data_IF_812992275343
#
_entry.id   IF_812992275343
#
_cell.length_a   1.000
_cell.length_b   1.000
_cell.length_c   1.000
_cell.angle_alpha   90.00
_cell.angle_beta   90.00
_cell.angle_gamma   90.00
#
_symmetry.space_group_name_H-M   'P 1'
#
loop_
_entity.id
_entity.type
_entity.pdbx_description
1 polymer ?
#
# COMPACT_ATOMS: atom_id res chain seq x y z
N UNK A 1 -25.93 -61.01 61.25
CA UNK A 1 -25.14 -61.51 62.22
C UNK A 1 -23.66 -61.28 61.19
N UNK A 2 -23.19 -60.36 61.81
CA UNK A 2 -22.02 -59.85 60.89
C UNK A 2 -20.99 -60.80 61.64
N UNK A 3 -19.68 -61.05 60.90
CA UNK A 3 -19.21 -61.88 61.52
C UNK A 3 -17.55 -61.93 61.30
N UNK A 4 -17.42 -61.07 62.48
CA UNK A 4 -15.48 -60.06 62.57
C UNK A 4 -14.57 -61.24 62.88
N UNK A 5 -14.00 -61.80 61.82
CA UNK A 5 -12.88 -62.58 62.13
C UNK A 5 -11.29 -61.76 62.38
N UNK A 6 -10.53 -61.92 62.79
CA UNK A 6 -9.09 -61.45 62.82
C UNK A 6 -8.14 -62.62 62.66
N UNK A 7 -7.40 -62.54 61.83
CA UNK A 7 -6.16 -63.84 61.83
C UNK A 7 -5.10 -62.88 61.77
N UNK A 8 -4.17 -64.00 63.03
CA UNK A 8 -2.20 -63.09 62.46
C UNK A 8 -1.77 -64.26 62.40
N UNK A 9 -1.37 -64.34 61.67
CA UNK A 9 0.22 -65.84 61.22
C UNK A 9 0.97 -65.00 60.13
N UNK A 10 1.86 -66.31 59.87
CA UNK A 10 3.26 -65.73 58.61
C UNK A 10 3.05 -64.85 57.86
N UNK A 11 1.60 -65.03 57.39
CA UNK A 11 0.84 -64.45 55.89
C UNK A 11 1.03 -62.66 56.18
N UNK A 12 0.99 -62.38 57.64
CA UNK A 12 0.25 -60.80 57.91
C UNK A 12 -1.38 -60.63 58.50
N UNK A 13 -1.19 -59.67 58.44
CA UNK A 13 -2.80 -58.97 58.92
C UNK A 13 -4.04 -59.55 57.94
N UNK A 14 -4.83 -60.17 57.86
CA UNK A 14 -6.04 -59.45 57.09
C UNK A 14 -7.99 -59.77 58.05
N UNK A 15 -8.38 -58.42 58.01
CA UNK A 15 -9.35 -58.41 58.45
C UNK A 15 -10.45 -58.48 57.05
N UNK A 16 -11.75 -58.44 57.48
CA UNK A 16 -12.87 -58.23 56.33
C UNK A 16 -14.33 -57.88 57.31
N UNK A 17 -15.04 -57.34 56.68
CA UNK A 17 -16.54 -57.05 57.46
C UNK A 17 -17.32 -57.34 55.87
N UNK A 18 -18.09 -57.94 56.19
CA UNK A 18 -19.12 -58.43 54.88
C UNK A 18 -20.47 -58.38 55.17
N UNK A 19 -21.65 -57.97 54.60
CA UNK A 19 -22.53 -57.51 54.71
C UNK A 19 -23.65 -57.92 53.31
N UNK A 20 -24.41 -58.55 53.23
CA UNK A 20 -25.45 -59.16 51.92
C UNK A 20 -27.00 -58.58 52.70
N UNK A 21 -27.43 -57.86 51.26
CA UNK A 21 -28.54 -56.95 51.80
C UNK A 21 -29.40 -57.99 50.44
N UNK A 22 -30.82 -58.49 50.88
CA UNK A 22 -31.91 -58.78 50.04
C UNK A 22 -33.05 -58.29 49.77
N UNK A 23 -33.24 -57.34 48.72
CA UNK A 23 -34.61 -56.80 48.33
C UNK A 23 -35.63 -57.19 47.81
N UNK A 24 -36.65 -57.86 48.59
CA UNK A 24 -37.92 -59.32 47.99
C UNK A 24 -38.53 -57.80 47.37
N UNK A 25 -40.00 -58.24 46.43
CA UNK A 25 -40.56 -57.44 45.47
C UNK A 25 -41.81 -56.59 46.79
N UNK A 26 -42.28 -57.10 47.93
CA UNK A 26 -42.97 -56.48 48.75
C UNK A 26 -42.16 -54.95 49.02
N UNK A 27 -41.07 -55.12 49.51
CA UNK A 27 -40.31 -53.41 49.75
C UNK A 27 -39.69 -52.65 48.93
N UNK A 28 -39.95 -52.97 47.81
CA UNK A 28 -39.02 -51.58 46.96
C UNK A 28 -40.55 -51.61 45.91
N UNK A 29 -41.60 -50.15 46.72
CA UNK A 29 -42.45 -49.60 46.22
C UNK A 29 -43.29 -50.26 44.93
N UNK A 30 -43.32 -51.63 44.70
CA UNK A 30 -43.81 -51.66 43.27
C UNK A 30 -43.80 -51.69 42.24
N UNK A 31 -42.93 -50.19 41.76
CA UNK A 31 -42.88 -49.36 40.58
C UNK A 31 -42.25 -49.96 40.01
N UNK A 32 -40.84 -50.80 40.45
CA UNK A 32 -39.14 -50.78 39.34
C UNK A 32 -38.68 -52.05 39.36
N UNK A 33 -39.40 -52.99 39.70
CA UNK A 33 -38.34 -54.32 39.95
C UNK A 33 -39.10 -55.64 39.70
N UNK A 34 -38.79 -56.06 38.19
CA UNK A 34 -39.08 -57.61 37.85
C UNK A 34 -38.70 -58.47 38.50
N UNK A 35 -37.31 -58.12 39.20
CA UNK A 35 -37.49 -59.88 40.18
C UNK A 35 -36.26 -59.11 41.72
N UNK A 36 -35.74 -59.72 42.51
CA UNK A 36 -35.17 -59.26 43.67
C UNK A 36 -33.59 -58.42 43.46
N UNK A 37 -33.23 -57.27 43.81
CA UNK A 37 -31.97 -57.08 44.21
C UNK A 37 -31.19 -57.17 45.16
N UNK A 38 -29.85 -57.94 45.39
CA UNK A 38 -28.56 -57.48 45.77
C UNK A 38 -28.10 -56.97 46.30
N UNK A 39 -27.73 -55.99 47.35
CA UNK A 39 -26.40 -55.21 47.94
C UNK A 39 -25.83 -56.13 48.34
N UNK A 40 -24.61 -56.09 47.61
CA UNK A 40 -23.19 -56.47 48.72
C UNK A 40 -22.33 -55.83 48.96
N UNK A 41 -21.92 -55.68 50.34
CA UNK A 41 -21.44 -54.52 50.57
C UNK A 41 -19.75 -55.16 51.38
N UNK A 42 -18.62 -54.94 51.39
CA UNK A 42 -17.44 -55.58 51.82
C UNK A 42 -16.58 -54.41 52.17
N UNK A 43 -15.92 -54.79 53.23
CA UNK A 43 -14.73 -53.56 53.66
C UNK A 43 -13.87 -54.49 54.49
N UNK A 44 -12.60 -54.34 53.82
CA UNK A 44 -11.06 -55.41 53.98
C UNK A 44 -9.95 -54.26 54.21
N UNK A 45 -8.99 -54.97 54.94
CA UNK A 45 -7.51 -54.43 55.64
C UNK A 45 -6.91 -55.51 55.73
N UNK A 46 -5.37 -55.51 54.78
CA UNK A 46 -4.72 -56.69 54.25
C UNK A 46 -2.88 -56.12 54.85
N UNK A 47 -2.65 -56.26 55.56
CA UNK A 47 -1.16 -56.34 55.93
C UNK A 47 -0.24 -57.15 55.38
N UNK A 48 0.70 -57.50 54.92
CA UNK A 48 1.58 -58.74 54.47
C UNK A 48 3.23 -58.03 54.00
N UNK A 49 3.85 -58.91 54.06
CA UNK A 49 5.28 -59.11 53.45
C UNK A 49 5.37 -58.35 52.07
N UNK A 50 4.12 -57.95 51.21
CA UNK A 50 4.18 -57.59 49.84
C UNK A 50 3.39 -55.87 49.78
N UNK A 51 3.26 -55.70 51.18
CA UNK A 51 2.70 -54.25 51.32
C UNK A 51 1.22 -54.15 51.95
N UNK A 52 0.47 -53.05 51.55
CA UNK A 52 -0.88 -52.86 52.84
C UNK A 52 -1.93 -52.23 51.65
N UNK A 53 -3.29 -52.92 51.98
CA UNK A 53 -4.05 -52.77 51.01
C UNK A 53 -5.39 -52.49 52.04
N UNK A 54 -6.36 -51.38 51.83
CA UNK A 54 -7.66 -50.89 52.40
C UNK A 54 -8.20 -50.64 51.62
N UNK A 55 -9.48 -51.66 51.39
CA UNK A 55 -10.70 -51.33 50.01
C UNK A 55 -11.89 -51.64 51.18
N UNK A 56 -12.47 -50.90 50.52
CA UNK A 56 -14.30 -50.88 50.50
C UNK A 56 -15.32 -50.59 49.23
N UNK A 57 -15.75 -52.06 49.46
CA UNK A 57 -16.52 -52.57 47.53
C UNK A 57 -17.62 -52.60 48.08
N UNK A 58 -18.99 -51.93 47.57
CA UNK A 58 -20.83 -51.69 47.30
C UNK A 58 -20.88 -52.42 46.06
N UNK A 59 -21.30 -53.31 46.01
CA UNK A 59 -21.60 -54.25 44.39
C UNK A 59 -20.08 -53.83 43.44
N UNK A 60 -20.36 -53.17 42.43
CA UNK A 60 -19.13 -53.42 41.50
C UNK A 60 -18.35 -52.25 41.61
N UNK A 61 -18.61 -51.15 42.68
CA UNK A 61 -17.52 -49.70 43.08
C UNK A 61 -16.49 -50.25 44.32
N UNK A 62 -15.41 -50.03 43.46
CA UNK A 62 -14.49 -50.35 44.82
C UNK A 62 -13.48 -49.04 45.09
N UNK A 63 -13.39 -48.69 46.33
CA UNK A 63 -12.14 -47.67 46.70
C UNK A 63 -11.90 -48.25 47.10
N UNK A 64 -10.21 -47.92 47.24
CA UNK A 64 -8.85 -48.79 47.48
C UNK A 64 -8.13 -47.89 47.50
N UNK A 65 -6.88 -48.20 48.71
CA UNK A 65 -5.42 -47.46 48.63
C UNK A 65 -4.76 -48.81 49.03
N UNK A 66 -3.64 -49.26 48.14
CA UNK A 66 -2.68 -49.82 47.88
C UNK A 66 -1.35 -49.47 48.06
N UNK A 67 -0.65 -49.94 48.59
CA UNK A 67 0.54 -49.62 48.84
C UNK A 67 1.65 -51.19 48.82
N UNK A 68 2.34 -50.20 48.22
CA UNK A 68 3.86 -51.58 47.81
C UNK A 68 4.84 -50.90 47.80
N UNK A 69 6.23 -51.48 48.10
CA UNK A 69 7.54 -51.24 48.15
C UNK A 69 8.08 -49.85 47.02
N UNK A 70 7.09 -49.61 45.99
CA UNK A 70 7.45 -48.83 44.63
C UNK A 70 6.45 -47.77 44.65
N UNK A 71 5.33 -47.92 45.50
CA UNK A 71 4.13 -47.21 44.55
C UNK A 71 2.84 -46.98 45.89
N UNK A 72 2.08 -45.74 46.17
CA UNK A 72 1.01 -45.33 46.47
C UNK A 72 0.04 -45.55 45.24
N UNK A 73 -1.20 -46.56 45.30
CA UNK A 73 -2.79 -46.43 44.50
C UNK A 73 -3.52 -45.68 45.39
N UNK A 74 -3.74 -44.93 45.26
CA UNK A 74 -5.96 -44.58 45.64
C UNK A 74 -6.49 -44.65 44.44
N UNK A 75 -7.08 -45.72 44.52
CA UNK A 75 -8.41 -45.56 43.65
C UNK A 75 -9.68 -45.20 44.10
N UNK A 76 -10.16 -44.23 44.14
CA UNK A 76 -11.59 -43.79 43.93
C UNK A 76 -12.31 -42.78 43.23
N UNK A 77 -13.30 -42.73 43.08
CA UNK A 77 -14.33 -41.43 42.10
C UNK A 77 -13.76 -39.87 42.62
N UNK A 78 -13.46 -39.81 44.26
CA UNK A 78 -12.76 -38.51 44.67
C UNK A 78 -12.30 -38.83 45.86
N UNK A 79 -11.31 -37.84 45.51
CA UNK A 79 -10.14 -37.80 46.87
C UNK A 79 -9.82 -36.66 47.27
N UNK A 80 -10.51 -36.24 48.28
CA UNK A 80 -10.35 -34.91 48.94
C UNK A 80 -8.28 -35.01 49.90
N UNK A 81 -7.68 -34.10 49.43
CA UNK A 81 -6.48 -33.13 49.52
C UNK A 81 -7.36 -32.06 50.42
N UNK A 82 -6.92 -32.13 51.71
CA UNK A 82 -6.74 -30.79 52.22
C UNK A 82 -5.39 -30.24 52.97
N UNK A 83 -5.20 -29.25 52.38
CA UNK A 83 -3.67 -28.45 52.87
C UNK A 83 -2.64 -28.46 51.44
N UNK A 84 -1.57 -28.31 51.45
CA UNK A 84 -0.46 -28.21 50.71
C UNK A 84 -0.03 -29.38 49.69
N UNK A 85 0.01 -29.80 48.78
CA UNK A 85 0.99 -30.74 48.24
C UNK A 85 1.81 -30.78 46.90
N UNK A 86 2.83 -30.81 47.62
CA UNK A 86 4.38 -31.03 46.65
C UNK A 86 4.53 -32.05 46.06
N UNK A 87 4.46 -31.87 44.34
CA UNK A 87 4.40 -33.17 43.65
C UNK A 87 5.57 -32.24 42.59
N UNK A 88 6.49 -33.34 42.06
CA UNK A 88 7.14 -33.04 40.74
C UNK A 88 6.34 -33.13 39.38
N UNK A 89 5.70 -34.00 39.57
CA UNK A 89 4.76 -33.90 38.28
C UNK A 89 3.20 -34.13 38.50
N UNK A 90 2.83 -33.92 37.79
CA UNK A 90 1.08 -34.02 37.93
C UNK A 90 0.20 -34.40 36.66
N UNK A 91 -0.05 -35.66 36.30
CA UNK A 91 -1.35 -35.88 35.17
C UNK A 91 -2.40 -35.72 35.30
N UNK A 92 -3.21 -34.56 34.80
CA UNK A 92 -4.36 -34.84 35.50
C UNK A 92 -5.24 -34.05 33.88
N UNK A 93 -6.47 -34.99 33.48
CA UNK A 93 -7.60 -34.82 32.75
C UNK A 93 -8.05 -33.61 32.73
N UNK A 94 -8.79 -32.77 34.05
CA UNK A 94 -8.97 -31.17 34.16
C UNK A 94 -8.58 -30.73 35.23
N UNK A 95 -7.97 -29.56 35.21
CA UNK A 95 -7.70 -28.68 36.20
C UNK A 95 -8.85 -27.80 36.55
N UNK A 96 -9.62 -27.23 37.55
CA UNK A 96 -10.49 -25.98 37.51
C UNK A 96 -10.85 -25.46 39.06
N UNK A 97 -10.57 -24.01 38.89
CA UNK A 97 -10.64 -23.16 39.97
C UNK A 97 -9.17 -23.30 40.84
N UNK A 98 -8.11 -23.74 40.04
CA UNK A 98 -6.93 -22.96 40.56
C UNK A 98 -6.11 -22.23 39.42
N UNK A 99 -5.17 -21.77 40.24
CA UNK A 99 -4.23 -20.31 39.71
C UNK A 99 -2.79 -21.33 39.26
N UNK A 100 -2.57 -20.71 38.19
CA UNK A 100 -1.19 -22.15 38.37
C UNK A 100 -0.29 -20.53 38.33
N UNK A 101 0.93 -20.79 38.76
CA UNK A 101 2.23 -19.71 38.80
C UNK A 101 3.42 -20.85 38.57
N UNK A 102 4.22 -20.48 37.76
CA UNK A 102 5.27 -21.10 37.57
C UNK A 102 7.07 -20.82 38.39
N UNK A 103 6.60 -19.94 39.43
CA UNK A 103 7.90 -18.93 40.24
C UNK A 103 7.05 -18.63 41.41
N UNK A 104 7.47 -18.35 42.60
CA UNK A 104 7.45 -17.33 43.78
C UNK A 104 8.29 -16.25 43.91
N UNK A 105 8.46 -16.26 42.62
CA UNK A 105 9.58 -15.24 42.59
C UNK A 105 8.71 -13.98 42.00
N UNK A 106 9.27 -13.05 41.54
CA UNK A 106 8.52 -11.63 41.01
C UNK A 106 8.26 -12.08 39.37
N UNK A 107 8.93 -12.97 39.06
CA UNK A 107 9.39 -13.22 37.54
C UNK A 107 8.55 -14.74 37.75
N UNK A 108 7.38 -14.62 36.68
CA UNK A 108 6.17 -15.66 36.63
C UNK A 108 5.36 -15.62 35.50
N UNK A 109 4.75 -16.95 34.72
CA UNK A 109 3.58 -17.24 33.95
C UNK A 109 2.68 -17.14 34.89
N UNK A 110 1.61 -16.74 34.72
CA UNK A 110 0.64 -17.06 35.87
C UNK A 110 -0.40 -17.76 34.49
N UNK A 111 -1.17 -18.52 35.30
CA UNK A 111 -2.71 -19.09 34.81
C UNK A 111 -3.41 -18.81 35.54
N UNK A 112 -4.22 -17.31 35.44
CA UNK A 112 -5.36 -16.80 36.49
C UNK A 112 -7.12 -16.85 35.86
N UNK A 113 -7.66 -17.62 36.34
CA UNK A 113 -8.85 -17.89 35.78
C UNK A 113 -8.70 -18.05 33.81
N UNK A 114 -9.03 -17.40 33.23
CA UNK A 114 -9.29 -17.36 31.82
C UNK A 114 -8.11 -16.40 31.13
N UNK A 115 -7.21 -15.78 31.60
CA UNK A 115 -5.89 -14.85 31.32
C UNK A 115 -5.08 -16.01 31.47
N UNK A 116 -3.65 -15.56 30.57
CA UNK A 116 -2.11 -15.96 30.74
C UNK A 116 -1.22 -14.53 30.59
N UNK A 117 -0.84 -14.54 31.88
CA UNK A 117 0.40 -12.89 31.71
C UNK A 117 1.71 -13.90 32.32
N UNK A 118 2.40 -13.00 31.56
CA UNK A 118 3.88 -12.79 31.42
C UNK A 118 4.48 -11.91 32.87
N UNK A 119 4.94 -12.22 34.22
CA UNK A 119 5.59 -11.21 35.30
C UNK A 119 7.05 -10.80 34.90
N UNK A 120 7.35 -10.14 35.06
CA UNK A 120 8.75 -9.37 35.66
C UNK A 120 8.84 -8.55 36.53
N UNK A 121 9.06 -8.45 37.83
CA UNK A 121 9.67 -7.50 38.65
C UNK A 121 8.18 -7.33 39.36
N UNK A 122 6.58 -8.29 39.40
CA UNK A 122 5.56 -7.85 39.45
C UNK A 122 4.71 -6.85 38.44
N UNK A 123 5.34 -7.03 37.78
CA UNK A 123 4.73 -6.15 36.26
C UNK A 123 4.20 -7.00 35.07
N UNK A 124 2.94 -7.03 34.70
CA UNK A 124 2.88 -7.62 33.49
C UNK A 124 3.54 -7.00 32.30
N UNK A 125 4.17 -8.16 31.76
CA UNK A 125 4.86 -7.85 30.47
C UNK A 125 3.81 -8.06 29.13
N UNK A 126 3.49 -9.05 29.33
CA UNK A 126 2.60 -9.87 28.13
C UNK A 126 0.93 -10.25 29.15
N UNK A 127 -0.19 -9.91 28.28
CA UNK A 127 -1.54 -10.55 28.74
C UNK A 127 -1.74 -11.11 27.35
N UNK A 128 -2.38 -12.34 27.58
CA UNK A 128 -3.19 -13.18 26.81
C UNK A 128 -4.84 -13.49 27.23
N UNK A 129 -5.80 -12.63 26.80
CA UNK A 129 -7.46 -12.90 27.48
C UNK A 129 -8.19 -12.04 26.03
N UNK A 130 -8.95 -11.33 27.31
CA UNK A 130 -10.06 -10.58 26.70
C UNK A 130 -9.94 -9.07 27.20
N UNK A 131 -10.59 -8.29 26.90
CA UNK A 131 -11.32 -7.44 27.77
C UNK A 131 -12.57 -6.85 27.86
N UNK A 132 -13.51 -6.20 28.24
CA UNK A 132 -14.33 -5.82 28.01
C UNK A 132 -14.56 -4.07 27.51
N UNK A 133 -15.70 -3.76 26.32
CA UNK A 133 -15.23 -2.79 25.77
C UNK A 133 -16.40 -1.63 26.78
N UNK A 134 -16.62 -0.84 26.63
CA UNK A 134 -17.86 0.36 26.94
C UNK A 134 -19.02 -0.17 26.84
N UNK A 135 -19.76 -0.78 25.67
CA UNK A 135 -20.43 -1.16 25.14
C UNK A 135 -20.73 -2.84 25.75
N UNK A 136 -20.43 -3.83 26.43
CA UNK A 136 -20.49 -4.75 27.39
C UNK A 136 -19.84 -5.69 26.40
N UNK A 137 -19.14 -5.31 24.90
CA UNK A 137 -18.57 -6.59 24.07
C UNK A 137 -17.33 -7.24 24.86
N UNK A 138 -17.25 -8.35 24.64
CA UNK A 138 -16.08 -9.03 24.76
C UNK A 138 -14.72 -9.09 23.79
N UNK A 139 -13.68 -9.06 24.22
CA UNK A 139 -13.21 -8.43 22.93
C UNK A 139 -11.71 -9.13 23.56
N UNK A 140 -11.41 -10.17 22.77
CA UNK A 140 -9.98 -11.08 22.68
C UNK A 140 -9.20 -10.12 22.25
N UNK A 141 -8.00 -10.23 22.90
CA UNK A 141 -6.82 -9.23 22.82
C UNK A 141 -5.08 -9.99 23.32
N UNK A 142 -4.35 -9.34 22.82
CA UNK A 142 -3.16 -10.10 23.03
C UNK A 142 -2.59 -8.27 23.55
N UNK A 143 -1.60 -8.45 24.51
CA UNK A 143 -1.05 -7.39 24.65
C UNK A 143 0.56 -7.88 25.06
N UNK A 144 1.58 -6.40 24.43
CA UNK A 144 3.14 -6.69 24.75
C UNK A 144 2.85 -5.16 25.51
N UNK A 145 3.67 -5.40 26.80
CA UNK A 145 4.50 -4.00 27.02
C UNK A 145 3.36 -3.86 28.66
N UNK A 146 2.55 -4.14 28.56
CA UNK A 146 1.25 -4.45 29.93
C UNK A 146 0.41 -5.44 29.92
N UNK A 147 -0.79 -4.76 31.17
CA UNK A 147 -1.72 -6.21 31.12
C UNK A 147 -3.24 -5.48 30.75
N UNK A 148 -4.19 -6.43 30.80
CA UNK A 148 -5.91 -5.76 30.55
C UNK A 148 -6.27 -5.03 31.25
N UNK A 149 -5.50 -3.99 32.25
CA UNK A 149 -6.30 -2.99 33.11
C UNK A 149 -6.99 -2.04 32.51
N UNK A 150 -8.01 -1.28 32.20
CA UNK A 150 -8.24 0.14 32.32
C UNK A 150 -7.65 1.20 31.43
N UNK A 151 -6.80 0.92 30.97
CA UNK A 151 -5.03 1.71 31.13
C UNK A 151 -4.47 0.93 29.90
N UNK A 152 -4.05 0.11 28.83
CA UNK A 152 -3.86 0.00 28.31
C UNK A 152 -2.88 1.05 27.42
N UNK A 153 -1.53 1.08 28.35
CA UNK A 153 -0.60 2.03 28.15
C UNK A 153 -0.08 2.73 26.58
N UNK A 154 -0.18 4.13 26.18
CA UNK A 154 0.41 4.17 25.23
C UNK A 154 1.99 3.61 24.97
N UNK A 155 1.42 3.27 23.73
CA UNK A 155 3.23 2.80 23.43
C UNK A 155 2.80 1.41 23.36
N UNK A 156 1.95 0.33 23.61
CA UNK A 156 1.76 -1.21 23.78
C UNK A 156 1.79 -1.65 22.45
N UNK A 157 2.11 -2.65 22.28
CA UNK A 157 1.59 -3.28 21.51
C UNK A 157 -0.24 -4.36 21.48
N UNK A 158 -0.99 -4.10 20.64
CA UNK A 158 -1.91 -4.02 20.97
C UNK A 158 -2.99 -4.82 19.73
N UNK A 159 -3.07 -5.74 20.10
CA UNK A 159 -3.99 -6.95 19.00
C UNK A 159 -5.30 -7.44 19.49
N UNK A 160 -6.41 -7.05 18.72
CA UNK A 160 -7.81 -7.66 19.28
C UNK A 160 -8.76 -7.81 17.85
N UNK A 161 -9.75 -8.98 18.37
CA UNK A 161 -10.82 -9.43 17.20
C UNK A 161 -12.00 -8.89 17.98
N UNK A 162 -13.09 -8.18 16.96
CA UNK A 162 -13.80 -7.79 17.70
C UNK A 162 -15.35 -8.54 16.61
N UNK A 163 -16.58 -9.24 16.58
CA UNK A 163 -17.35 -9.14 16.06
C UNK A 163 -17.79 -10.35 15.15
N UNK A 164 -16.59 -11.36 16.49
CA UNK A 164 -16.52 -12.78 15.34
C UNK A 164 -18.13 -13.50 14.60
N UNK A 165 -18.05 -13.91 13.54
CA UNK A 165 -19.21 -14.19 12.96
C UNK A 165 -20.30 -13.55 12.52
N UNK A 166 -20.09 -12.11 12.37
CA UNK A 166 -20.75 -10.97 12.15
C UNK A 166 -20.07 -10.36 10.70
N UNK A 167 -20.54 -9.99 9.78
CA UNK A 167 -20.86 -9.36 8.44
C UNK A 167 -19.67 -8.48 9.00
N UNK A 168 -19.57 -7.64 9.68
CA UNK A 168 -18.44 -6.31 10.31
C UNK A 168 -17.63 -6.94 10.98
N UNK A 169 -17.43 -8.33 11.39
CA UNK A 169 -16.04 -8.67 11.78
C UNK A 169 -14.75 -7.99 11.17
N UNK A 170 -14.23 -7.61 12.83
CA UNK A 170 -12.39 -7.02 11.96
C UNK A 170 -11.77 -7.66 13.13
N UNK A 171 -10.57 -7.56 13.02
CA UNK A 171 -9.48 -7.33 13.80
C UNK A 171 -8.24 -6.60 13.32
N UNK A 172 -7.42 -6.15 14.73
CA UNK A 172 -6.30 -5.30 14.21
C UNK A 172 -5.38 -5.33 14.91
N UNK A 173 -4.37 -4.85 14.94
CA UNK A 173 -2.60 -5.24 15.66
C UNK A 173 -2.67 -3.54 15.15
N UNK A 174 -1.31 -3.21 16.38
CA UNK A 174 -1.15 -2.02 16.31
C UNK A 174 -0.15 -1.79 17.58
N UNK A 175 -0.22 0.19 17.66
CA UNK A 175 0.65 0.77 18.86
C UNK A 175 -0.44 1.29 19.47
N UNK A 176 -0.88 1.13 20.75
CA UNK A 176 -1.83 1.53 21.71
C UNK A 176 -1.07 3.42 21.60
N UNK A 177 -2.24 4.41 21.84
CA UNK A 177 -1.85 5.94 21.64
C UNK A 177 -2.84 6.00 22.84
N UNK A 178 -3.20 5.59 24.06
CA UNK A 178 -4.31 5.72 25.43
C UNK A 178 -5.78 5.11 24.88
N UNK A 179 -6.93 5.59 25.53
CA UNK A 179 -7.93 4.82 25.61
C UNK A 179 -8.85 5.97 25.85
N UNK A 180 -9.86 6.19 25.23
CA UNK A 180 -11.32 7.49 24.76
C UNK A 180 -12.35 6.45 24.73
N UNK A 181 -12.88 7.18 25.92
CA UNK A 181 -14.61 6.59 25.85
C UNK A 181 -14.49 4.80 25.89
N UNK A 182 -13.61 4.16 26.80
CA UNK A 182 -12.72 2.74 26.92
C UNK A 182 -13.00 2.48 25.93
N UNK A 183 -12.55 2.85 24.99
CA UNK A 183 -12.01 2.34 23.46
C UNK A 183 -10.29 2.30 23.48
N UNK A 184 -9.33 1.33 23.13
CA UNK A 184 -8.38 1.57 22.99
C UNK A 184 -7.82 2.43 21.44
N UNK A 185 -7.29 3.58 21.73
CA UNK A 185 -6.74 4.10 20.41
C UNK A 185 -5.63 3.99 19.82
N UNK A 186 -5.29 3.86 18.85
CA UNK A 186 -4.02 3.54 17.84
C UNK A 186 -3.35 4.19 17.47
N UNK A 187 -2.12 4.92 17.42
CA UNK A 187 -1.46 5.38 16.72
C UNK A 187 -0.76 5.17 15.38
N UNK A 188 -0.50 3.91 14.98
CA UNK A 188 -0.25 3.44 13.70
C UNK A 188 -0.77 1.84 14.32
N UNK A 189 -1.47 0.97 13.32
CA UNK A 189 -2.13 -0.07 13.08
C UNK A 189 -2.63 -0.05 11.81
N UNK A 190 -2.77 -1.78 11.63
CA UNK A 190 -3.41 -2.53 10.45
C UNK A 190 -4.40 -3.13 11.09
N UNK A 191 -5.68 -3.05 9.82
CA UNK A 191 -7.24 -3.50 10.32
C UNK A 191 -7.12 -3.93 9.37
N UNK A 192 -7.75 -5.18 9.89
CA UNK A 192 -8.45 -6.52 8.89
C UNK A 192 -9.53 -6.98 8.71
N UNK A 193 -10.81 -6.30 7.80
CA UNK A 193 -12.60 -6.42 8.45
C UNK A 193 -12.59 -7.77 7.03
N UNK A 194 -13.64 -8.10 7.17
CA UNK A 194 -14.25 -9.14 7.33
C UNK A 194 -14.61 -8.97 5.71
N UNK A 195 -15.38 -8.01 5.09
CA UNK A 195 -16.14 -7.19 3.73
C UNK A 195 -14.78 -7.09 3.25
N UNK A 196 -13.60 -7.27 3.49
CA UNK A 196 -12.47 -6.99 2.37
C UNK A 196 -11.90 -5.58 2.86
N UNK A 197 -12.33 -5.18 3.36
CA UNK A 197 -11.16 -3.76 3.91
C UNK A 197 -10.42 -4.37 4.36
N UNK A 198 -8.98 -3.57 4.37
CA UNK A 198 -7.83 -3.51 4.91
C UNK A 198 -7.08 -2.09 4.93
N UNK A 199 -6.85 -1.36 6.34
CA UNK A 199 -6.56 -0.15 6.70
C UNK A 199 -5.28 -0.04 7.08
N UNK A 200 -4.34 0.32 6.21
CA UNK A 200 -2.73 0.78 7.50
C UNK A 200 -3.00 2.30 7.37
N UNK A 201 -3.37 2.20 8.96
CA UNK A 201 -3.10 3.64 9.28
C UNK A 201 -1.64 4.36 10.04
N UNK A 202 -1.59 5.49 9.79
CA UNK A 202 -0.58 5.86 10.52
C UNK A 202 -0.63 7.33 10.96
N UNK A 203 -1.21 8.15 11.95
CA UNK A 203 -1.12 9.49 12.65
C UNK A 203 -0.22 10.44 12.15
N UNK A 204 0.73 10.14 11.37
CA UNK A 204 1.53 11.06 10.86
C UNK A 204 1.77 10.49 9.22
N UNK A 205 2.86 9.66 9.31
CA UNK A 205 3.29 9.16 7.42
C UNK A 205 3.69 7.39 7.70
N UNK A 206 3.56 7.14 6.66
CA UNK A 206 4.43 5.92 6.00
C UNK A 206 5.37 6.09 5.72
N UNK A 207 6.03 4.83 6.23
CA UNK A 207 7.53 4.51 5.60
C UNK A 207 7.47 3.66 4.80
N UNK A 208 8.35 3.23 3.26
CA UNK A 208 8.15 2.06 2.57
C UNK A 208 9.08 2.11 2.24
N UNK A 209 9.94 0.85 2.52
CA UNK A 209 11.26 0.29 1.92
C UNK A 209 11.28 -1.07 1.04
N UNK A 210 11.44 -0.98 -0.21
CA UNK A 210 11.83 -1.73 -0.75
C UNK A 210 12.94 -2.23 -1.67
N UNK A 211 13.89 -3.10 -1.46
CA UNK A 211 14.97 -3.06 -2.19
C UNK A 211 15.25 -3.25 -3.38
N UNK A 212 14.16 -3.18 -4.45
CA UNK A 212 14.51 -2.86 -5.56
C UNK A 212 13.94 -1.71 -5.89
N UNK A 213 13.63 -0.71 -5.41
CA UNK A 213 12.81 0.55 -5.72
C UNK A 213 11.56 0.30 -5.81
N UNK A 214 10.55 -0.51 -6.06
CA UNK A 214 10.02 -0.91 -7.22
C UNK A 214 8.34 -1.29 -5.97
N UNK A 215 7.16 -0.37 -6.44
CA UNK A 215 6.03 -0.50 -5.98
C UNK A 215 4.70 -0.65 -6.61
N UNK A 216 4.33 -2.26 -6.77
CA UNK A 216 2.82 -2.23 -7.56
C UNK A 216 1.49 -2.41 -6.97
N UNK A 217 0.58 -1.51 -7.25
CA UNK A 217 -0.66 -1.54 -7.55
C UNK A 217 -1.48 -1.94 -8.22
N UNK A 218 -2.05 -3.20 -7.73
CA UNK A 218 -2.41 -3.73 -8.90
C UNK A 218 -3.99 -3.84 -8.66
N UNK A 219 -4.29 -3.52 -10.16
CA UNK A 219 -6.04 -4.22 -10.32
C UNK A 219 -6.08 -4.98 -10.71
N UNK A 220 -7.79 -5.42 -10.43
CA UNK A 220 -7.80 -7.18 -10.54
C UNK A 220 -7.54 -8.39 -9.67
N UNK A 221 -7.40 -9.75 -10.11
CA UNK A 221 -7.15 -10.78 -9.95
C UNK A 221 -5.90 -11.12 -9.89
N UNK A 222 -4.63 -11.57 -9.47
CA UNK A 222 -4.07 -12.90 -9.26
C UNK A 222 -4.31 -13.66 -11.03
N UNK A 223 -3.22 -13.35 -11.87
CA UNK A 223 -3.17 -14.42 -13.13
C UNK A 223 -4.13 -13.87 -14.03
N UNK A 224 -5.09 -12.69 -14.20
CA UNK A 224 -6.19 -12.50 -14.65
C UNK A 224 -6.43 -10.47 -15.00
N UNK A 225 -5.98 -10.14 -15.83
CA UNK A 225 -6.63 -8.64 -16.29
C UNK A 225 -6.13 -7.32 -15.17
N UNK A 226 -4.64 -7.79 -15.10
CA UNK A 226 -4.17 -7.41 -14.14
C UNK A 226 -3.96 -5.36 -14.96
N UNK A 227 -4.16 -4.38 -14.50
CA UNK A 227 -3.92 -3.42 -14.80
C UNK A 227 -2.44 -2.87 -13.58
N UNK A 228 -2.03 -1.94 -13.55
CA UNK A 228 -0.73 -1.35 -12.83
C UNK A 228 -0.63 -0.10 -12.62
N UNK A 229 -0.79 0.33 -11.41
CA UNK A 229 -0.08 1.89 -11.08
C UNK A 229 1.45 1.37 -10.28
N UNK A 230 2.46 1.81 -11.00
CA UNK A 230 3.73 0.89 -10.79
C UNK A 230 4.69 2.38 -9.99
N UNK A 231 4.96 2.65 -9.05
CA UNK A 231 6.32 3.21 -8.78
C UNK A 231 7.87 2.49 -8.83
N UNK A 232 8.85 2.89 -9.75
CA UNK A 232 10.02 2.06 -10.04
C UNK A 232 10.89 3.24 -10.10
N UNK A 233 12.00 2.82 -8.97
CA UNK A 233 13.50 3.56 -9.15
C UNK A 233 14.16 2.27 -9.23
N UNK A 234 15.15 2.39 -10.77
CA UNK A 234 16.19 1.83 -11.22
C UNK A 234 17.72 2.53 -11.12
N UNK A 235 17.88 2.91 -9.86
CA UNK A 235 19.00 3.59 -9.57
C UNK A 235 19.50 4.70 -10.58
N UNK A 236 18.75 4.89 -11.45
CA UNK A 236 18.57 5.93 -12.51
C UNK A 236 17.64 7.00 -12.86
N UNK A 237 17.09 6.22 -13.13
CA UNK A 237 15.78 7.10 -13.47
C UNK A 237 13.98 6.48 -12.15
N UNK A 238 13.44 7.45 -12.13
CA UNK A 238 12.57 7.32 -10.99
C UNK A 238 11.43 7.38 -11.72
N UNK A 239 10.35 6.56 -12.25
CA UNK A 239 9.30 6.26 -12.92
C UNK A 239 7.80 5.95 -12.13
N UNK A 240 7.01 6.83 -12.71
CA UNK A 240 5.62 6.99 -12.20
C UNK A 240 5.04 6.12 -13.65
N UNK A 241 4.53 5.13 -13.41
CA UNK A 241 4.07 3.92 -14.84
C UNK A 241 2.99 3.65 -14.31
N UNK A 242 2.33 4.49 -15.30
CA UNK A 242 0.78 4.03 -15.47
C UNK A 242 0.66 3.13 -16.46
N UNK A 243 -0.59 2.60 -17.17
CA UNK A 243 -1.06 1.17 -17.66
C UNK A 243 -0.10 1.97 -19.33
N UNK A 244 -0.41 2.70 -19.44
CA UNK A 244 -0.17 3.23 -21.45
C UNK A 244 1.18 4.58 -21.40
N UNK A 245 1.10 5.00 -19.99
CA UNK A 245 2.64 6.15 -20.02
C UNK A 245 3.43 6.11 -18.69
N UNK A 246 4.73 6.52 -18.98
CA UNK A 246 5.38 6.50 -18.01
C UNK A 246 5.70 8.05 -18.05
N UNK A 247 5.67 8.47 -16.77
CA UNK A 247 6.21 9.42 -16.04
C UNK A 247 7.23 9.55 -15.48
N UNK A 248 8.45 9.82 -16.34
CA UNK A 248 10.24 9.56 -15.31
C UNK A 248 10.60 10.71 -15.18
N UNK A 249 11.46 11.10 -14.32
CA UNK A 249 12.50 11.63 -13.93
C UNK A 249 13.80 11.19 -13.82
N UNK A 250 15.31 11.58 -14.23
CA UNK A 250 16.15 10.78 -14.10
C UNK A 250 17.25 11.67 -13.78
N UNK A 251 18.83 10.43 -13.48
CA UNK A 251 20.09 11.62 -13.18
C UNK A 251 20.59 11.29 -13.98
N UNK A 252 20.47 10.61 -15.05
CA UNK A 252 20.71 10.35 -16.73
C UNK A 252 21.40 11.98 -17.18
N UNK A 253 22.97 11.28 -17.86
CA UNK A 253 23.03 12.71 -18.64
C UNK A 253 22.66 13.00 -19.78
N UNK A 254 22.05 14.41 -20.15
CA UNK A 254 21.18 14.76 -21.19
C UNK A 254 19.60 14.97 -20.93
N UNK A 255 19.19 14.08 -19.98
CA UNK A 255 17.65 14.79 -19.20
C UNK A 255 17.96 14.49 -17.36
N UNK A 256 18.93 15.25 -17.05
CA UNK A 256 18.84 15.27 -15.54
C UNK A 256 17.92 16.49 -15.31
N UNK A 257 17.01 16.19 -14.09
CA UNK A 257 15.93 17.28 -13.99
C UNK A 257 15.03 17.40 -14.75
N UNK A 258 14.22 17.18 -16.05
CA UNK A 258 13.97 16.94 -16.89
C UNK A 258 12.47 15.70 -16.41
N UNK A 259 11.57 16.04 -16.93
CA UNK A 259 10.38 15.00 -16.82
C UNK A 259 9.67 14.74 -18.22
N UNK A 260 9.68 13.48 -18.38
CA UNK A 260 9.48 12.68 -19.16
C UNK A 260 8.48 12.24 -19.29
N UNK A 261 7.28 12.17 -20.49
CA UNK A 261 6.54 11.12 -20.61
C UNK A 261 6.84 10.43 -22.26
N UNK A 262 6.70 9.25 -21.56
CA UNK A 262 7.05 8.14 -22.35
C UNK A 262 5.67 7.30 -22.77
N UNK A 263 5.50 6.28 -23.90
CA UNK A 263 4.85 5.55 -24.22
C UNK A 263 5.47 4.20 -24.51
N UNK A 264 4.99 2.84 -24.32
CA UNK A 264 5.38 1.64 -24.32
C UNK A 264 5.85 1.29 -26.11
N UNK A 265 4.62 2.20 -26.84
CA UNK A 265 4.74 2.40 -28.48
C UNK A 265 6.21 3.01 -28.76
N UNK A 266 6.69 4.40 -27.99
CA UNK A 266 7.41 5.11 -28.50
C UNK A 266 8.96 4.83 -27.37
N UNK A 267 9.11 4.00 -26.80
CA UNK A 267 10.07 4.01 -25.73
C UNK A 267 10.88 5.17 -25.45
N UNK A 268 10.90 6.24 -25.98
CA UNK A 268 11.90 7.41 -26.59
C UNK A 268 11.00 8.64 -26.09
N UNK A 269 10.30 9.25 -25.19
CA UNK A 269 10.65 10.55 -24.58
C UNK A 269 9.48 11.45 -25.19
N UNK A 270 8.68 11.04 -25.53
CA UNK A 270 7.57 12.03 -26.50
C UNK A 270 6.14 11.23 -26.38
N UNK A 271 5.42 10.87 -25.57
CA UNK A 271 3.89 10.59 -25.63
C UNK A 271 3.35 12.46 -25.65
N UNK A 272 1.81 12.19 -26.32
CA UNK A 272 1.06 13.26 -26.25
C UNK A 272 0.79 13.82 -24.95
N UNK A 273 0.96 14.81 -24.63
CA UNK A 273 0.14 15.51 -23.63
C UNK A 273 -0.70 16.59 -23.97
N UNK A 274 -1.74 15.82 -23.62
CA UNK A 274 -3.30 16.47 -23.82
C UNK A 274 -3.16 17.81 -22.27
N UNK A 275 -3.03 19.02 -22.94
CA UNK A 275 -2.91 19.89 -22.17
C UNK A 275 -3.20 21.26 -21.97
N UNK A 276 -3.74 22.08 -21.16
CA UNK A 276 -3.66 23.98 -21.55
C UNK A 276 -2.61 24.31 -21.14
N UNK A 277 -1.34 24.78 -22.22
CA UNK A 277 -0.47 25.31 -21.62
C UNK A 277 -0.68 27.21 -21.59
N UNK A 278 -0.68 27.02 -20.51
CA UNK A 278 -0.67 28.30 -20.52
C UNK A 278 0.53 29.07 -19.48
N UNK A 279 1.03 29.85 -20.49
CA UNK A 279 2.26 30.54 -19.48
C UNK A 279 1.97 31.88 -18.85
N UNK A 280 2.02 32.27 -17.41
CA UNK A 280 1.78 32.97 -16.80
C UNK A 280 2.37 34.32 -16.96
N UNK A 281 1.72 35.33 -17.30
CA UNK A 281 2.18 36.90 -17.76
C UNK A 281 1.70 37.69 -17.46
N UNK A 282 1.81 38.15 -15.72
CA UNK A 282 0.96 38.97 -14.91
C UNK A 282 2.44 40.65 -14.69
N UNK A 283 2.36 41.42 -14.65
CA UNK A 283 3.51 42.53 -14.41
C UNK A 283 3.53 42.09 -12.84
N UNK A 284 3.14 41.83 -11.56
CA UNK A 284 3.69 41.30 -10.73
C UNK A 284 4.57 40.28 -10.83
N UNK A 285 4.70 39.44 -11.99
CA UNK A 285 6.04 38.53 -12.13
C UNK A 285 6.96 38.82 -12.82
N UNK A 286 6.95 40.07 -13.40
CA UNK A 286 7.80 40.67 -14.46
C UNK A 286 8.32 42.11 -13.88
N UNK A 287 9.73 42.39 -14.13
CA UNK A 287 10.11 43.32 -13.70
C UNK A 287 10.84 44.20 -14.73
N UNK A 288 11.20 45.39 -14.46
CA UNK A 288 11.83 45.55 -15.83
C UNK A 288 11.63 45.75 -17.28
N UNK A 289 10.58 46.12 -17.22
CA UNK A 289 9.45 45.67 -18.66
C UNK A 289 9.68 47.09 -19.59
N UNK A 290 10.47 46.86 -20.76
CA UNK A 290 10.52 47.70 -22.03
C UNK A 290 10.66 47.61 -23.32
N UNK A 291 10.42 48.39 -24.41
CA UNK A 291 10.16 47.89 -25.32
C UNK A 291 11.47 47.38 -25.61
N UNK A 292 11.14 46.42 -26.78
CA UNK A 292 11.92 45.18 -27.74
C UNK A 292 13.20 46.07 -28.16
N UNK A 293 14.25 46.08 -28.12
CA UNK A 293 15.66 46.71 -28.27
C UNK A 293 16.43 46.97 -29.55
N UNK A 294 16.12 45.82 -30.21
CA UNK A 294 16.51 45.05 -31.37
C UNK A 294 15.41 44.99 -32.71
N UNK A 295 15.36 44.54 -33.60
CA UNK A 295 14.81 44.34 -34.71
C UNK A 295 14.06 42.55 -34.47
N UNK A 296 13.00 42.82 -34.09
CA UNK A 296 12.50 41.10 -34.57
C UNK A 296 12.11 40.58 -35.15
N UNK A 297 12.19 41.25 -36.32
CA UNK A 297 12.00 40.78 -37.76
C UNK A 297 13.61 40.52 -38.84
N UNK A 298 14.58 40.95 -38.18
CA UNK A 298 15.85 40.76 -38.57
C UNK A 298 16.03 39.04 -37.38
N UNK A 299 15.79 39.20 -36.79
CA UNK A 299 16.10 37.89 -35.86
C UNK A 299 15.47 36.52 -36.76
N UNK A 300 14.01 37.03 -36.81
CA UNK A 300 13.07 35.81 -37.21
C UNK A 300 13.51 35.82 -38.86
N UNK A 301 14.19 36.23 -39.40
CA UNK A 301 14.51 36.02 -40.84
C UNK A 301 15.33 35.33 -40.74
N UNK A 302 16.31 35.45 -39.72
CA UNK A 302 18.08 34.71 -39.93
C UNK A 302 17.50 33.37 -39.10
N UNK A 303 16.61 32.99 -38.90
CA UNK A 303 15.96 31.87 -38.09
C UNK A 303 16.03 30.56 -39.41
N UNK A 304 16.57 29.76 -39.06
CA UNK A 304 16.97 28.60 -40.00
C UNK A 304 16.08 27.35 -39.60
N UNK A 305 14.72 27.06 -40.41
CA UNK A 305 14.00 26.21 -40.37
C UNK A 305 15.31 24.86 -41.16
N UNK A 306 15.08 23.72 -40.47
CA UNK A 306 16.06 22.43 -40.66
C UNK A 306 14.82 21.00 -40.72
N UNK A 307 15.06 20.62 -42.00
CA UNK A 307 14.47 18.92 -41.95
C UNK A 307 15.31 18.49 -40.98
N UNK A 308 14.78 17.01 -40.21
CA UNK A 308 15.82 16.23 -39.30
C UNK A 308 14.99 15.06 -38.98
N UNK A 309 15.88 13.98 -38.84
CA UNK A 309 15.03 12.86 -38.20
C UNK A 309 15.99 12.64 -36.75
N UNK A 310 14.92 12.15 -35.40
CA UNK A 310 15.87 11.90 -34.89
C UNK A 310 17.19 10.65 -34.94
N UNK A 311 18.00 11.03 -33.75
CA UNK A 311 19.04 9.73 -33.91
C UNK A 311 18.60 8.28 -33.62
N UNK A 312 17.10 8.36 -32.54
CA UNK A 312 17.11 6.81 -32.72
C UNK A 312 15.99 6.03 -33.69
N UNK A 313 15.39 6.79 -34.33
CA UNK A 313 14.82 6.56 -35.14
C UNK A 313 15.72 6.05 -37.10
N UNK A 314 16.59 6.64 -36.75
CA UNK A 314 17.60 6.61 -37.68
C UNK A 314 18.42 5.22 -37.48
N UNK A 315 18.54 5.02 -36.06
CA UNK A 315 19.42 4.25 -35.68
C UNK A 315 17.84 2.76 -36.14
N UNK A 316 16.80 2.73 -35.57
CA UNK A 316 16.15 2.05 -35.80
C UNK A 316 15.76 1.68 -37.33
N UNK A 317 16.07 2.87 -38.75
CA UNK A 317 16.16 2.33 -39.91
C UNK A 317 17.31 1.47 -40.11
N UNK A 318 18.63 1.57 -39.61
CA UNK A 318 19.54 0.49 -39.68
C UNK A 318 19.44 -0.88 -39.47
N UNK A 319 18.79 -0.91 -37.92
CA UNK A 319 18.20 -2.08 -37.81
C UNK A 319 17.11 -3.08 -39.32
N UNK A 320 15.92 -2.19 -39.52
CA UNK A 320 15.74 -2.72 -40.39
C UNK A 320 16.02 -3.03 -42.03
N UNK A 321 16.94 -2.12 -41.80
CA UNK A 321 17.69 -2.65 -42.78
C UNK A 321 18.61 -3.88 -43.17
N UNK A 322 19.24 -4.11 -41.67
CA UNK A 322 19.83 -5.74 -41.52
C UNK A 322 18.89 -6.47 -41.72
N UNK A 323 17.60 -6.61 -41.41
CA UNK A 323 16.39 -7.80 -41.23
C UNK A 323 16.14 -7.48 -42.48
N UNK A 324 16.63 -7.34 -43.40
CA UNK A 324 15.36 -6.89 -44.47
C UNK A 324 16.56 -7.89 -45.59
N UNK A 325 14.84 -8.64 -46.22
CA UNK A 325 15.49 -9.22 -47.29
C UNK A 325 16.22 -8.27 -48.50
N UNK A 326 16.91 -9.39 -49.45
CA UNK A 326 17.98 -8.76 -50.43
C UNK A 326 17.08 -8.15 -51.89
N UNK A 327 15.76 -9.34 -51.62
CA UNK A 327 14.67 -8.88 -52.78
C UNK A 327 14.19 -7.61 -52.88
N UNK A 328 14.21 -6.93 -51.59
CA UNK A 328 13.25 -5.48 -51.50
C UNK A 328 13.54 -4.78 -52.04
N UNK A 329 12.96 -3.29 -52.06
CA UNK A 329 13.66 -1.71 -52.16
C UNK A 329 14.78 -1.34 -51.74
N UNK A 330 15.94 -0.55 -51.17
CA UNK A 330 16.31 -0.28 -50.02
C UNK A 330 15.39 0.97 -49.32
N UNK A 331 15.87 0.45 -48.04
CA UNK A 331 14.92 1.70 -47.23
C UNK A 331 15.45 2.79 -46.83
N UNK A 332 15.49 3.83 -47.15
CA UNK A 332 15.51 5.31 -47.23
C UNK A 332 15.26 6.10 -45.97
N UNK A 333 15.79 7.35 -45.69
CA UNK A 333 15.46 8.38 -44.92
C UNK A 333 13.46 8.52 -45.03
N UNK A 334 13.15 8.07 -46.00
CA UNK A 334 11.86 8.21 -46.25
C UNK A 334 10.53 7.03 -45.50
N UNK A 335 11.20 6.06 -45.30
CA UNK A 335 10.59 5.21 -44.48
C UNK A 335 10.99 5.54 -43.08
N UNK A 336 11.06 6.90 -42.50
CA UNK A 336 11.08 7.00 -41.00
C UNK A 336 10.78 8.53 -40.97
N UNK A 337 9.86 8.73 -39.55
CA UNK A 337 9.49 10.22 -39.20
C UNK A 337 10.40 11.01 -39.61
N UNK A 338 10.14 12.28 -40.70
CA UNK A 338 11.01 13.73 -40.82
C UNK A 338 10.04 14.50 -40.13
N UNK A 339 10.95 15.67 -39.34
CA UNK A 339 10.55 16.41 -38.23
C UNK A 339 11.49 18.07 -38.95
N UNK A 340 10.48 18.96 -38.66
CA UNK A 340 11.26 20.17 -39.10
C UNK A 340 10.77 21.09 -37.86
N UNK A 341 11.69 22.26 -37.91
CA UNK A 341 12.27 23.10 -36.33
C UNK A 341 13.65 23.74 -36.61
N UNK A 342 13.62 24.39 -35.80
CA UNK A 342 14.72 25.08 -35.25
C UNK A 342 16.01 24.28 -34.25
N UNK A 343 17.50 24.64 -35.13
CA UNK A 343 18.35 23.95 -33.78
C UNK A 343 19.12 25.00 -33.41
N UNK A 344 19.22 24.71 -31.82
CA UNK A 344 19.55 25.69 -30.66
C UNK A 344 20.60 26.05 -31.20
N UNK A 345 21.80 25.55 -32.07
CA UNK A 345 23.17 25.84 -31.77
C UNK A 345 23.38 26.77 -33.24
N UNK A 346 21.83 27.08 -33.81
CA UNK A 346 22.37 27.71 -35.28
C UNK A 346 20.85 28.88 -34.55
N UNK A 347 20.83 29.10 -33.54
CA UNK A 347 19.65 30.38 -33.15
C UNK A 347 20.17 31.16 -32.46
N UNK A 348 19.27 32.91 -32.36
CA UNK A 348 19.79 33.92 -31.74
C UNK A 348 19.51 33.33 -30.52
N UNK A 349 20.29 33.96 -29.42
CA UNK A 349 20.14 33.56 -27.52
C UNK A 349 18.71 34.44 -27.30
N UNK A 350 18.38 34.89 -27.75
CA UNK A 350 17.11 35.30 -27.66
C UNK A 350 15.66 34.51 -27.67
N UNK A 351 16.18 33.26 -28.57
CA UNK A 351 15.46 32.13 -29.26
C UNK A 351 15.32 30.96 -27.74
N UNK A 352 16.52 30.98 -27.36
CA UNK A 352 16.95 29.59 -26.66
C UNK A 352 16.95 29.81 -25.23
N UNK A 353 16.78 28.51 -24.79
CA UNK A 353 16.30 28.63 -22.82
C UNK A 353 18.11 28.72 -22.25
N UNK A 354 17.67 29.17 -20.66
CA UNK A 354 18.99 29.26 -20.07
C UNK A 354 19.61 28.23 -20.12
N UNK A 355 19.78 27.16 -20.29
CA UNK A 355 20.69 26.15 -20.44
C UNK A 355 21.26 25.57 -21.79
N UNK A 356 20.56 26.74 -22.60
CA UNK A 356 21.33 26.22 -24.13
C UNK A 356 21.17 24.71 -24.88
N UNK A 357 20.21 24.70 -24.13
CA UNK A 357 19.85 22.95 -24.79
C UNK A 357 18.29 23.24 -25.96
N UNK A 358 17.59 24.20 -25.47
CA UNK A 358 16.09 24.35 -25.83
C UNK A 358 15.66 25.29 -26.44
N UNK A 359 14.96 25.88 -27.36
CA UNK A 359 14.23 26.52 -27.82
C UNK A 359 13.17 27.16 -26.86
N UNK A 360 13.05 28.21 -26.30
CA UNK A 360 12.63 29.19 -25.35
C UNK A 360 10.92 29.33 -26.01
N UNK A 361 9.83 28.58 -25.89
CA UNK A 361 8.73 28.73 -27.22
C UNK A 361 8.22 29.61 -26.73
N UNK A 362 7.72 30.62 -25.58
CA UNK A 362 7.17 31.58 -25.28
C UNK A 362 7.99 32.96 -25.89
N UNK A 363 9.08 32.99 -25.95
CA UNK A 363 10.07 34.23 -26.24
C UNK A 363 10.21 33.72 -28.22
N UNK A 364 10.21 32.95 -28.35
CA UNK A 364 10.11 32.41 -29.99
C UNK A 364 8.52 32.96 -30.57
N UNK A 365 7.53 32.50 -29.84
CA UNK A 365 6.09 32.75 -29.86
C UNK A 365 6.20 34.70 -30.72
N UNK A 366 6.51 35.27 -29.34
CA UNK A 366 6.26 36.33 -28.99
C UNK A 366 7.52 37.59 -30.12
N UNK A 367 8.73 36.83 -29.77
CA UNK A 367 9.09 37.71 -30.84
C UNK A 367 8.79 37.88 -32.71
N UNK A 368 7.66 36.41 -32.29
CA UNK A 368 7.44 36.39 -34.02
C UNK A 368 6.53 37.42 -34.09
N UNK A 369 5.18 37.32 -33.16
CA UNK A 369 4.09 38.83 -32.93
C UNK A 369 4.77 40.32 -33.19
N UNK A 370 5.99 40.19 -32.69
CA UNK A 370 6.38 41.61 -32.80
C UNK A 370 7.38 42.09 -34.17
N UNK A 371 8.19 40.66 -34.77
CA UNK A 371 8.58 40.83 -35.93
C UNK A 371 6.91 41.18 -36.65
N UNK A 372 5.83 40.25 -37.27
CA UNK A 372 4.86 40.68 -37.68
C UNK A 372 4.28 42.22 -37.51
N UNK A 373 4.33 42.79 -36.62
CA UNK A 373 4.33 44.33 -36.37
C UNK A 373 5.05 44.89 -37.08
N UNK A 374 6.47 44.91 -37.04
CA UNK A 374 7.24 45.82 -37.52
C UNK A 374 7.43 45.07 -38.92
N UNK A 375 6.63 44.37 -39.78
CA UNK A 375 6.14 44.43 -41.23
C UNK A 375 5.59 44.94 -41.59
N UNK A 376 4.01 44.45 -40.39
CA UNK A 376 3.04 45.70 -40.70
C UNK A 376 2.99 47.15 -41.10
N UNK A 377 3.87 47.57 -40.02
CA UNK A 377 4.61 48.94 -39.94
C UNK A 377 5.00 49.47 -41.29
N UNK A 378 6.43 48.78 -41.94
CA UNK A 378 6.74 49.17 -43.39
C UNK A 378 6.10 48.98 -44.49
N UNK A 379 4.75 47.90 -44.17
CA UNK A 379 4.12 47.96 -45.38
C UNK A 379 3.13 49.33 -45.18
N UNK A 380 2.49 49.58 -44.16
CA UNK A 380 1.59 50.36 -44.23
C UNK A 380 2.50 51.67 -44.64
N UNK A 381 3.91 52.20 -44.38
CA UNK A 381 5.06 53.27 -45.17
C UNK A 381 4.98 53.31 -46.54
N UNK A 382 5.15 52.31 -47.10
CA UNK A 382 5.15 51.72 -48.65
C UNK A 382 3.82 52.04 -49.21
N UNK A 383 2.83 51.67 -48.51
CA UNK A 383 1.10 51.94 -49.10
C UNK A 383 1.04 53.60 -49.19
N UNK A 384 1.74 54.57 -47.97
CA UNK A 384 1.49 56.08 -48.49
C UNK A 384 2.62 56.14 -49.82
N UNK A 385 3.95 55.80 -49.63
CA UNK A 385 4.84 56.23 -50.86
C UNK A 385 4.20 55.66 -51.94
N UNK A 386 3.42 54.32 -52.45
CA UNK A 386 2.63 54.24 -53.37
C UNK A 386 1.84 54.66 -53.99
N UNK A 387 0.77 55.20 -52.89
CA UNK A 387 -0.22 56.55 -53.18
C UNK A 387 0.35 57.88 -53.59
N UNK A 388 0.93 58.17 -52.64
CA UNK A 388 2.36 59.71 -53.66
C UNK A 388 2.98 59.01 -54.74
N UNK A 389 3.76 58.67 -55.30
CA UNK A 389 3.75 58.08 -56.53
C UNK A 389 3.07 57.84 -57.67
N UNK A 390 1.47 57.14 -57.24
CA UNK A 390 0.33 57.55 -57.99
C UNK A 390 0.12 58.54 -58.61
N UNK A 391 -0.32 59.50 -57.32
CA UNK A 391 -0.34 61.24 -57.62
C UNK A 391 0.59 61.70 -58.87
N UNK A 392 2.09 61.33 -58.23
CA UNK A 392 2.97 62.21 -59.07
C UNK A 392 2.94 61.31 -60.56
N UNK A 393 2.65 60.64 -60.91
CA UNK A 393 2.31 59.61 -62.08
C UNK A 393 1.09 60.16 -62.95
N UNK A 394 0.11 60.45 -62.14
CA UNK A 394 -1.34 60.99 -62.69
C UNK A 394 -0.89 62.43 -62.88
N UNK A 395 -0.42 63.36 -62.52
CA UNK A 395 0.10 65.21 -62.74
C UNK A 395 1.35 64.84 -63.97
N UNK A 396 2.05 63.82 -63.94
CA UNK A 396 3.01 63.68 -65.11
C UNK A 396 1.84 63.27 -66.31
N UNK A 397 1.58 62.04 -66.56
CA UNK A 397 0.35 62.27 -67.82
C UNK A 397 -0.14 63.26 -67.86
N UNK A 398 -0.71 63.70 -67.03
CA UNK A 398 -1.44 65.37 -67.49
C UNK A 398 -0.67 66.16 -68.14
N UNK A 399 0.60 66.11 -68.03
CA UNK A 399 1.36 67.52 -68.15
C UNK A 399 1.57 67.21 -69.69
N UNK A 400 1.98 65.55 -69.85
CA UNK A 400 2.45 65.06 -70.89
C UNK A 400 1.22 65.33 -72.41
N UNK A 401 0.06 65.15 -71.78
CA UNK A 401 -1.35 65.09 -72.72
C UNK A 401 -1.75 66.53 -73.20
N UNK A 402 -1.25 67.18 -72.40
CA UNK A 402 -0.67 69.24 -72.60
C UNK A 402 -0.20 69.13 -73.63
N UNK A 403 1.42 68.75 -73.64
CA UNK A 403 1.98 69.37 -74.28
C UNK A 403 1.69 68.38 -75.66
N UNK A 404 1.57 67.33 -75.51
CA UNK A 404 1.40 66.15 -77.48
C UNK A 404 -0.37 67.29 -77.86
N UNK A 405 -1.23 68.02 -76.65
CA UNK A 405 -2.20 68.76 -77.38
C UNK A 405 -1.75 70.06 -78.30
N UNK A 406 -0.51 70.70 -77.69
CA UNK A 406 0.10 72.04 -77.98
C UNK A 406 0.84 71.67 -79.60
N UNK A 407 1.60 70.26 -79.51
CA UNK A 407 2.28 69.98 -80.37
C UNK A 407 1.48 69.72 -81.26
N UNK A 408 0.31 69.02 -81.64
CA UNK A 408 -0.93 68.92 -82.34
C UNK A 408 -1.23 69.81 -83.13
N UNK A 409 -1.40 71.11 -82.01
CA UNK A 409 -1.95 72.38 -82.74
C UNK A 409 -0.83 73.19 -83.16
N UNK A 410 0.43 72.32 -82.71
CA UNK A 410 1.18 73.79 -83.13
C UNK A 410 1.92 72.61 -85.33
N UNK A 411 1.69 71.68 -85.17
CA UNK A 411 1.67 70.67 -86.51
C UNK A 411 0.41 70.82 -87.41
N UNK A 412 -1.07 71.59 -87.22
CA UNK A 412 -2.06 71.96 -87.48
C UNK A 412 -1.57 73.35 -88.22
N UNK A 413 -1.46 74.25 -87.69
CA UNK A 413 -1.19 75.68 -88.11
C UNK A 413 0.27 75.67 -88.93
N UNK A 414 0.60 74.69 -88.76
CA UNK A 414 2.37 74.50 -89.96
C UNK A 414 1.60 74.16 -91.41
N UNK A 415 0.69 73.46 -91.74
CA UNK A 415 0.04 73.39 -93.02
C UNK A 415 0.03 74.43 -94.26
N UNK A 416 0.56 74.69 -95.02
CA UNK A 416 1.08 75.74 -96.12
C UNK A 416 -0.24 75.87 -97.13
N UNK A 417 -0.78 76.69 -96.88
CA UNK A 417 -1.79 76.83 -97.77
C UNK A 417 -1.27 76.69 -99.33
N UNK A 418 -1.49 75.47 -99.99
CA UNK A 418 -1.04 75.73 -102.00
C UNK A 418 -1.79 77.00 -102.17
N UNK A 419 -0.47 77.45 -103.40
CA UNK A 419 -1.20 78.57 -104.37
C UNK A 419 -2.58 78.41 -105.22
#
# INVERSE_FOLDING_TARGET
MIDNRFTINEQGINAAAKKTEVYTKTQADGQFATGSYVRAMETRLQLTEKGVSISVKENDVIAAINMSKESIKLNAARIDLVGKVNAEWIKAGLLSGCQNRTSNTDNYVSLDDQFIRLYERGVARAFLGHYRRSDGAVQPTFILGHDEKTNAPEGTLFMSQAGAGWSGAYASIGISNGIVDGAVQKSVYWELQRNGLSVLNANDYHVFYAGSGSWYFRGGKPGLYQTSLVVEDNSTDSDLRLPNITLRNGRAAGYTGIIQVKSPVTQNGWGSVQGNFMSPSLREYKSNIRDVSFSALEKIRNVRVRQFNYKNAVNELYKMREERSPNNPPLTTEDIKTYYGAIVDECDEAFIDESGKGIHLYSYSSLTIKALQEVDATVQEQEVEIANIKLQVASQEGRIARLEELLLQQLINKKPEQP
#
